data_IF_612400706967
#
_entry.id   IF_612400706967
#
_cell.length_a   1.000
_cell.length_b   1.000
_cell.length_c   1.000
_cell.angle_alpha   90.00
_cell.angle_beta   90.00
_cell.angle_gamma   90.00
#
_symmetry.space_group_name_H-M   'P 1'
#
loop_
_entity.id
_entity.type
_entity.pdbx_description
1 polymer ?
#
# COMPACT_ATOMS: atom_id res chain seq x y z
N UNK A 1 -5.11 14.42 -12.95
CA UNK A 1 -4.08 13.71 -13.01
C UNK A 1 -2.91 13.92 -11.80
N UNK A 2 -2.25 13.33 -10.99
CA UNK A 2 -1.37 14.03 -9.95
C UNK A 2 -0.60 15.03 -10.68
N UNK A 3 -0.08 16.12 -10.47
CA UNK A 3 0.38 17.54 -10.88
C UNK A 3 1.28 17.43 -10.04
N UNK A 4 1.57 17.25 -8.88
CA UNK A 4 2.33 17.72 -7.64
C UNK A 4 2.16 19.17 -7.46
N UNK A 5 1.14 19.51 -7.50
CA UNK A 5 1.15 21.08 -7.13
C UNK A 5 1.28 20.93 -5.42
N UNK A 6 1.51 22.09 -5.04
CA UNK A 6 1.19 22.35 -3.56
C UNK A 6 -0.09 22.36 -2.68
N UNK A 7 -1.13 22.42 -3.45
CA UNK A 7 -2.37 21.91 -2.64
C UNK A 7 -2.11 20.38 -2.44
N UNK A 8 -2.27 19.90 -3.71
CA UNK A 8 -2.26 18.26 -3.81
C UNK A 8 -1.22 17.36 -2.57
N UNK A 9 -0.43 18.26 -2.44
CA UNK A 9 0.97 17.84 -1.31
C UNK A 9 0.33 18.55 0.19
N UNK A 10 -0.36 19.54 -0.08
CA UNK A 10 -1.00 19.86 1.77
C UNK A 10 -2.02 18.67 2.02
N UNK A 11 -2.98 18.53 0.84
CA UNK A 11 -3.77 17.44 1.40
C UNK A 11 -3.27 15.90 1.68
N UNK A 12 -2.54 15.12 1.42
CA UNK A 12 -1.72 14.22 1.64
C UNK A 12 -1.33 14.76 3.10
N UNK A 13 -1.37 15.79 3.81
CA UNK A 13 -1.07 15.96 5.64
C UNK A 13 -1.91 15.97 6.19
N UNK A 14 -3.27 15.95 5.73
CA UNK A 14 -4.66 16.14 6.40
C UNK A 14 -4.55 14.65 7.55
N UNK A 15 -4.97 15.23 8.63
CA UNK A 15 -5.22 13.60 9.48
C UNK A 15 -6.17 12.54 9.16
N UNK A 16 -6.89 13.29 8.22
CA UNK A 16 -7.59 12.08 7.31
C UNK A 16 -7.52 11.26 6.72
N UNK A 17 -5.68 11.34 6.47
CA UNK A 17 -5.05 10.73 5.27
C UNK A 17 -4.09 9.85 6.28
N UNK A 18 -3.63 10.04 7.79
CA UNK A 18 -2.72 9.74 8.75
C UNK A 18 -3.19 9.13 9.55
N UNK A 19 -2.45 7.57 9.79
CA UNK A 19 -2.66 6.75 11.14
C UNK A 19 -1.82 6.13 11.66
N UNK A 20 -1.26 6.24 13.55
CA UNK A 20 -0.80 5.69 13.73
C UNK A 20 0.30 4.37 12.92
N UNK A 21 1.35 4.67 12.67
CA UNK A 21 2.38 3.80 12.28
C UNK A 21 3.80 3.90 13.06
N UNK A 22 3.97 2.23 12.88
CA UNK A 22 5.62 2.20 13.63
C UNK A 22 6.70 2.90 12.31
N UNK A 23 7.71 3.89 13.51
CA UNK A 23 8.34 4.40 12.69
C UNK A 23 9.47 3.81 11.73
N UNK A 24 10.07 2.59 12.41
CA UNK A 24 10.61 1.78 11.63
C UNK A 24 10.30 1.10 9.86
N UNK A 25 8.63 1.23 10.88
CA UNK A 25 8.06 0.32 9.02
C UNK A 25 7.65 1.58 8.36
N UNK A 26 7.37 2.90 8.85
CA UNK A 26 6.69 3.67 7.90
C UNK A 26 8.10 4.35 7.06
N UNK A 27 9.28 4.34 7.93
CA UNK A 27 10.60 4.86 7.33
C UNK A 27 11.95 3.92 6.10
N UNK A 28 10.47 2.37 6.51
CA UNK A 28 11.54 1.33 5.98
C UNK A 28 11.22 0.83 4.63
N UNK A 29 10.12 -0.35 5.30
CA UNK A 29 9.64 -1.18 3.89
C UNK A 29 8.28 -0.27 3.41
N UNK A 30 7.78 0.22 4.16
CA UNK A 30 6.34 1.34 3.57
C UNK A 30 7.07 2.14 2.36
N UNK A 31 8.16 2.98 2.91
CA UNK A 31 8.98 4.01 2.01
C UNK A 31 9.02 3.32 0.49
N UNK A 32 9.94 1.92 0.63
CA UNK A 32 10.52 1.15 -0.41
C UNK A 32 9.36 0.56 -1.42
N UNK A 33 8.08 0.40 -0.61
CA UNK A 33 6.71 0.55 -1.76
C UNK A 33 6.52 2.01 -2.07
N UNK A 34 6.99 2.50 -1.62
CA UNK A 34 6.36 4.46 -2.44
C UNK A 34 7.55 4.56 -3.31
N UNK A 35 8.48 3.95 -3.19
CA UNK A 35 10.01 4.66 -4.07
C UNK A 35 9.27 3.53 -5.33
N UNK A 36 8.96 2.33 -5.42
CA UNK A 36 8.69 1.83 -6.55
C UNK A 36 7.51 2.68 -7.05
N UNK A 37 6.42 3.12 -6.65
CA UNK A 37 5.14 3.69 -7.25
C UNK A 37 5.76 4.93 -8.27
N UNK A 38 6.99 5.82 -7.26
CA UNK A 38 7.24 7.06 -7.94
C UNK A 38 8.14 6.32 -9.01
N UNK A 39 9.10 5.40 -9.41
CA UNK A 39 9.55 5.21 -10.19
C UNK A 39 8.44 4.46 -11.72
N UNK A 40 7.63 3.65 -11.36
CA UNK A 40 6.40 3.41 -12.44
C UNK A 40 5.58 4.77 -12.73
N UNK A 41 5.22 5.46 -11.64
CA UNK A 41 4.82 6.69 -12.93
C UNK A 41 5.32 7.68 -13.25
N UNK A 42 6.60 7.00 -13.44
CA UNK A 42 6.80 8.41 -14.59
C UNK A 42 7.08 7.58 -15.92
N UNK A 43 6.62 6.09 -15.76
CA UNK A 43 6.77 5.51 -17.05
C UNK A 43 5.29 5.67 -17.78
N UNK A 44 4.24 4.92 -17.03
CA UNK A 44 2.42 4.35 -16.90
C UNK A 44 1.93 5.56 -16.06
N UNK A 45 0.71 5.67 -16.50
CA UNK A 45 -0.54 6.04 -15.40
C UNK A 45 -0.33 4.50 -14.45
N UNK A 46 -0.14 4.91 -12.75
CA UNK A 46 -0.38 4.36 -12.00
C UNK A 46 -1.63 4.62 -11.26
N UNK A 47 -2.56 3.44 -10.70
CA UNK A 47 -3.57 3.23 -9.64
C UNK A 47 -3.19 2.94 -8.52
N UNK A 48 -3.22 2.94 -7.18
CA UNK A 48 -3.18 3.00 -5.89
C UNK A 48 -3.99 2.93 -5.10
N UNK A 49 -4.50 2.05 -4.29
CA UNK A 49 -5.48 1.81 -3.31
C UNK A 49 -4.49 1.13 -2.10
N UNK A 50 -4.50 1.84 -0.80
CA UNK A 50 -3.84 1.53 0.10
C UNK A 50 -5.02 1.46 1.35
N UNK A 51 -4.78 0.77 2.51
CA UNK A 51 -5.53 0.78 3.81
C UNK A 51 -5.27 0.41 4.66
N UNK A 52 -5.68 0.28 5.97
CA UNK A 52 -5.71 -0.43 7.52
C UNK A 52 -6.27 -1.63 7.82
N UNK A 53 -6.26 -2.21 8.44
CA UNK A 53 -7.31 -3.61 9.19
C UNK A 53 -6.71 -3.14 10.68
N UNK A 54 -7.66 -3.35 11.47
CA UNK A 54 -7.89 -3.03 12.79
C UNK A 54 -8.56 -4.39 13.18
N UNK A 55 -8.00 -5.26 14.21
CA UNK A 55 -8.20 -6.33 14.96
C UNK A 55 -9.29 -6.23 16.09
N UNK A 56 -9.48 -6.93 17.10
CA UNK A 56 -9.61 -7.04 18.57
C UNK A 56 -8.43 -6.79 19.60
N UNK A 57 -7.49 -7.11 18.95
CA UNK A 57 -6.14 -6.78 19.99
C UNK A 57 -6.39 -5.31 20.02
N UNK A 58 -5.93 -4.68 21.30
CA UNK A 58 -5.99 -3.26 21.63
C UNK A 58 -4.73 -3.03 22.65
N UNK A 59 -4.09 -3.80 22.62
CA UNK A 59 -2.80 -3.85 23.42
C UNK A 59 -1.60 -2.52 22.95
N UNK A 60 -1.83 -2.45 21.79
CA UNK A 60 -0.55 -0.84 21.41
C UNK A 60 -1.86 -0.13 20.93
N UNK A 61 -3.30 0.25 20.95
CA UNK A 61 -3.72 1.08 20.95
C UNK A 61 -3.53 2.68 22.03
N UNK A 62 -2.26 3.02 21.70
CA UNK A 62 -1.72 4.33 22.77
C UNK A 62 -2.51 5.94 22.39
N UNK A 63 -2.75 5.88 21.21
CA UNK A 63 -3.88 7.10 20.79
C UNK A 63 -5.02 7.33 20.95
N UNK A 64 -5.39 6.51 21.35
CA UNK A 64 -7.24 6.25 21.13
C UNK A 64 -7.78 7.59 22.12
N UNK A 65 -6.83 7.82 23.82
CA UNK A 65 -7.16 8.92 24.84
C UNK A 65 -6.80 10.32 24.19
N UNK A 66 -5.26 10.36 23.50
CA UNK A 66 -4.85 11.56 22.72
C UNK A 66 -5.75 11.98 21.81
N UNK A 67 -5.94 10.89 20.81
CA UNK A 67 -6.13 11.64 19.49
C UNK A 67 -7.20 10.75 18.62
N UNK A 68 -8.34 9.93 19.82
CA UNK A 68 -9.44 9.41 19.24
C UNK A 68 -9.18 8.09 18.48
N UNK A 69 -8.17 7.57 17.51
CA UNK A 69 -7.86 6.58 17.40
C UNK A 69 -6.82 5.81 17.52
N UNK A 70 -7.20 4.32 16.65
CA UNK A 70 -6.48 3.56 17.65
C UNK A 70 -5.70 2.92 16.60
N UNK A 71 -4.51 2.37 16.93
CA UNK A 71 -3.17 2.17 16.14
C UNK A 71 -3.97 0.55 15.26
N UNK A 72 -3.45 0.75 14.07
CA UNK A 72 -3.91 -0.12 13.22
C UNK A 72 -3.07 -1.59 13.08
N UNK A 73 -3.32 -2.74 13.29
CA UNK A 73 -2.55 -3.90 13.48
C UNK A 73 -2.10 -4.23 11.55
N UNK A 74 -2.67 -3.77 10.99
CA UNK A 74 -1.84 -4.31 9.65
C UNK A 74 -2.33 -3.04 8.43
N UNK A 75 -1.45 -2.89 7.38
CA UNK A 75 -1.54 -1.92 6.43
C UNK A 75 -1.22 -2.63 5.01
N UNK A 76 -1.96 -2.42 4.23
CA UNK A 76 -2.02 -2.94 2.70
C UNK A 76 -2.12 -1.75 1.64
N UNK A 77 -1.51 -2.34 0.59
CA UNK A 77 -1.25 -1.39 -0.73
C UNK A 77 -1.67 -2.40 -1.77
N UNK A 78 -1.75 -1.84 -2.94
CA UNK A 78 -2.52 -2.48 -4.33
C UNK A 78 -1.73 -1.95 -5.30
N UNK A 79 -1.07 -1.46 -5.73
CA UNK A 79 -0.74 -0.76 -7.10
C UNK A 79 -1.06 -1.96 -8.68
N UNK A 80 -1.58 -0.95 -9.37
CA UNK A 80 -1.67 -1.30 -10.80
C UNK A 80 -1.26 -0.44 -11.69
N UNK A 81 -0.79 -0.44 -12.80
CA UNK A 81 -0.29 -0.15 -13.96
C UNK A 81 -0.51 -1.03 -15.21
N UNK A 82 0.80 0.02 -16.24
CA UNK A 82 0.86 -1.31 -17.60
C UNK A 82 2.81 -1.57 -17.09
N UNK A 83 2.94 -3.06 -17.71
CA UNK A 83 3.58 -3.58 -17.85
C UNK A 83 4.49 -2.38 -19.37
N UNK A 84 5.88 -1.63 -19.28
CA UNK A 84 6.37 -1.42 -19.98
C UNK A 84 6.54 -1.81 -21.68
N UNK A 85 7.08 -3.18 -21.08
CA UNK A 85 7.12 -4.15 -22.24
C UNK A 85 5.84 -4.55 -23.45
N UNK A 86 5.21 -5.18 -22.60
CA UNK A 86 4.19 -5.75 -23.17
C UNK A 86 2.58 -4.70 -23.39
N UNK A 87 2.44 -3.63 -22.97
CA UNK A 87 1.36 -2.59 -22.44
C UNK A 87 0.38 -3.27 -21.83
N UNK A 88 -0.02 -4.65 -21.63
CA UNK A 88 -0.34 -5.21 -20.45
C UNK A 88 -0.51 -4.77 -18.54
N UNK A 89 -1.89 -5.30 -18.21
CA UNK A 89 -1.92 -4.57 -16.97
C UNK A 89 -1.79 -5.47 -16.09
N UNK A 90 -0.36 -5.30 -14.91
CA UNK A 90 0.13 -5.52 -14.15
C UNK A 90 -0.53 -5.09 -12.64
N UNK A 91 -0.40 -5.97 -11.64
CA UNK A 91 -0.67 -5.76 -10.24
C UNK A 91 -0.03 -5.94 -9.34
N UNK A 92 0.51 -5.31 -8.34
CA UNK A 92 0.79 -5.74 -7.20
C UNK A 92 0.34 -5.08 -6.00
N UNK A 93 0.65 -6.40 -4.98
CA UNK A 93 -0.04 -6.20 -3.68
C UNK A 93 0.76 -6.48 -2.55
N UNK A 94 0.75 -5.96 -0.88
CA UNK A 94 1.34 -6.19 -0.11
C UNK A 94 0.94 -5.80 0.47
N UNK A 95 0.71 -6.76 2.04
CA UNK A 95 0.25 -6.53 3.66
C UNK A 95 0.92 -6.91 4.47
N UNK A 96 1.53 -5.83 5.51
CA UNK A 96 2.24 -5.86 6.26
C UNK A 96 1.38 -5.62 7.78
N UNK A 97 2.46 -6.36 8.59
CA UNK A 97 2.15 -6.11 10.16
C UNK A 97 2.49 -4.66 10.24
N UNK A 98 1.95 -3.93 11.64
CA UNK A 98 2.45 -2.90 12.07
C UNK A 98 3.34 -3.18 12.75
N UNK A 99 4.61 -3.14 12.54
CA UNK A 99 5.73 -3.98 13.40
C UNK A 99 6.95 -3.54 13.04
N UNK A 100 7.88 -3.14 14.62
CA UNK A 100 8.97 -2.93 13.78
C UNK A 100 9.77 -4.29 13.18
N UNK A 101 11.00 -4.00 12.58
CA UNK A 101 11.93 -4.88 12.34
C UNK A 101 11.57 -5.94 11.30
N UNK A 102 10.37 -5.11 9.86
CA UNK A 102 10.09 -6.14 9.17
C UNK A 102 11.11 -6.06 7.95
N UNK A 103 12.23 -5.68 8.05
CA UNK A 103 13.29 -6.18 7.63
C UNK A 103 13.43 -5.40 5.92
N UNK A 104 14.13 -5.36 5.02
CA UNK A 104 13.79 -4.71 3.55
C UNK A 104 13.00 -5.57 2.57
N UNK A 105 13.39 -7.30 2.31
CA UNK A 105 12.57 -7.86 1.60
C UNK A 105 10.83 -7.86 1.54
N UNK A 106 10.66 -6.67 0.15
CA UNK A 106 9.27 -6.43 0.19
C UNK A 106 8.71 -8.27 -0.33
N UNK A 107 9.24 -9.30 -0.69
CA UNK A 107 8.86 -10.40 -1.79
C UNK A 107 7.93 -11.14 -0.74
N UNK A 108 8.46 -11.23 0.56
CA UNK A 108 7.84 -11.74 1.99
C UNK A 108 6.69 -11.12 2.14
N UNK A 109 5.80 -9.88 2.16
CA UNK A 109 4.99 -9.18 2.66
C UNK A 109 3.99 -9.76 1.19
N UNK A 110 4.28 -9.94 0.05
CA UNK A 110 3.36 -10.22 -1.29
C UNK A 110 2.23 -11.00 -1.27
N UNK A 111 0.92 -10.07 -1.50
CA UNK A 111 -0.43 -11.13 -1.62
C UNK A 111 -0.68 -10.83 -2.93
N UNK A 112 -1.82 -11.69 -2.92
CA UNK A 112 -3.19 -11.30 -3.69
C UNK A 112 -4.19 -10.29 -3.48
N UNK A 113 -5.03 -10.03 -4.73
CA UNK A 113 -5.99 -8.24 -4.31
C UNK A 113 -6.83 -9.45 -3.72
N UNK A 114 -7.08 -10.67 -4.29
CA UNK A 114 -8.08 -11.63 -3.17
C UNK A 114 -7.47 -11.80 -1.97
N UNK A 115 -6.41 -11.79 -1.32
CA UNK A 115 -6.43 -12.36 -0.09
C UNK A 115 -6.21 -10.96 0.35
N UNK A 116 -6.38 -9.61 0.09
CA UNK A 116 -6.73 -8.24 0.71
C UNK A 116 -8.05 -8.29 0.77
N UNK A 117 -8.77 -8.28 -0.62
CA UNK A 117 -10.02 -8.26 -0.10
C UNK A 117 -10.72 -9.50 0.73
N UNK A 118 -10.67 -10.52 0.95
CA UNK A 118 -11.08 -11.39 1.86
C UNK A 118 -10.78 -10.80 3.36
N UNK A 119 -9.79 -10.27 3.65
CA UNK A 119 -9.66 -9.46 5.30
C UNK A 119 -10.74 -8.30 5.48
N UNK A 120 -10.69 -7.60 4.42
CA UNK A 120 -11.58 -6.82 4.37
C UNK A 120 -13.27 -6.35 4.67
N UNK A 121 -13.85 -5.66 5.53
CA UNK A 121 -14.99 -5.78 6.11
C UNK A 121 -15.61 -4.64 5.88
N UNK A 122 -15.26 -3.53 5.62
CA UNK A 122 -15.25 -2.03 5.16
C UNK A 122 -16.67 -1.26 4.45
N UNK A 123 -17.19 -2.67 3.89
CA UNK A 123 -18.38 -2.54 2.91
C UNK A 123 -18.19 -1.57 1.78
N UNK A 124 -16.90 -0.96 1.62
CA UNK A 124 -16.42 -0.18 0.64
C UNK A 124 -16.60 -0.76 -0.85
N UNK A 125 -17.36 -2.11 -1.00
CA UNK A 125 -16.64 -2.89 -2.29
C UNK A 125 -15.51 -3.83 -2.65
N UNK A 126 -15.53 -4.23 -3.76
CA UNK A 126 -14.25 -4.98 -4.53
C UNK A 126 -13.22 -3.80 -4.52
N UNK A 127 -11.78 -4.22 -4.47
CA UNK A 127 -10.55 -3.04 -4.73
C UNK A 127 -10.67 -3.05 -6.06
N UNK A 128 -11.12 -1.80 -6.60
CA UNK A 128 -10.75 -1.48 -8.29
C UNK A 128 -9.77 -1.76 -9.42
N UNK A 129 -9.34 -3.22 -9.32
CA UNK A 129 -8.84 -3.71 -9.90
C UNK A 129 -9.19 -5.10 -10.90
N UNK A 130 -9.24 -4.81 -12.58
CA UNK A 130 -9.64 -6.00 -13.06
C UNK A 130 -9.42 -7.37 -12.60
N UNK A 131 -10.88 -8.13 -12.17
CA UNK A 131 -11.16 -9.55 -11.65
C UNK A 131 -9.83 -10.45 -12.12
N UNK A 132 -9.60 -10.05 -13.14
CA UNK A 132 -8.59 -11.31 -14.19
C UNK A 132 -7.20 -11.32 -13.44
N UNK A 133 -7.11 -10.12 -12.17
CA UNK A 133 -5.63 -9.97 -12.29
C UNK A 133 -5.63 -10.27 -10.61
N UNK A 134 -6.84 -10.23 -10.05
CA UNK A 134 -6.90 -10.11 -8.46
C UNK A 134 -6.52 -11.38 -7.94
N UNK A 135 -6.38 -12.57 -8.68
CA UNK A 135 -5.28 -14.27 -8.54
C UNK A 135 -4.12 -13.95 -8.66
N UNK A 136 -3.30 -12.67 -9.40
CA UNK A 136 -2.02 -12.11 -9.87
C UNK A 136 -1.12 -12.11 -8.24
N UNK A 137 0.02 -12.96 -8.43
CA UNK A 137 1.07 -12.76 -7.09
C UNK A 137 2.05 -12.41 -7.85
N UNK A 138 3.07 -11.54 -8.63
CA UNK A 138 4.17 -11.57 -9.18
C UNK A 138 5.32 -12.91 -8.34
N UNK A 139 6.31 -12.93 -8.42
CA UNK A 139 7.35 -13.99 -8.11
C UNK A 139 8.38 -13.27 -7.36
N UNK A 140 8.47 -11.63 -7.57
CA UNK A 140 9.55 -11.05 -7.05
C UNK A 140 8.68 -9.41 -6.81
N UNK A 141 8.58 -8.91 -6.16
CA UNK A 141 8.24 -7.01 -6.44
C UNK A 141 8.86 -6.56 -7.71
N UNK A 142 8.39 -5.82 -7.76
CA UNK A 142 8.67 -4.80 -9.03
C UNK A 142 9.92 -3.98 -8.91
N UNK A 143 10.66 -4.00 -10.09
CA UNK A 143 11.95 -3.25 -10.32
C UNK A 143 11.97 -2.32 -11.02
N UNK A 144 12.98 -1.00 -10.18
CA UNK A 144 12.70 0.00 -10.89
C UNK A 144 13.93 0.10 -11.68
N UNK A 145 14.71 -0.70 -12.02
CA UNK A 145 15.83 -1.01 -13.05
C UNK A 145 15.72 -1.38 -14.12
N UNK A 146 14.79 -1.89 -14.39
CA UNK A 146 14.40 -2.56 -16.00
C UNK A 146 12.99 -1.50 -16.46
N UNK A 147 13.28 -0.19 -15.87
CA UNK A 147 12.59 1.13 -16.54
C UNK A 147 13.18 2.09 -17.24
N UNK A 148 14.65 2.21 -17.56
CA UNK A 148 15.46 2.91 -18.26
C UNK A 148 15.44 2.33 -19.61
#
# INVERSE_FOLDING_TARGET
MMTDSQDQRHQSHYMTNIAPQVSSFNQGIWSNTEDIETCYRDVNRIYTWGGIIYTSDASNDLFVQSHGIRTPEFWWKVVLTKDATTGKDKVIAWYFPNADNLGKDLNQYMVTVHEIEAKLNDNNGPIPVPDSLKSTKPDTTWSCKDLK
#
